data_IF_420797769922
#
_entry.id   IF_420797769922
#
_cell.length_a   1.000
_cell.length_b   1.000
_cell.length_c   1.000
_cell.angle_alpha   90.00
_cell.angle_beta   90.00
_cell.angle_gamma   90.00
#
_symmetry.space_group_name_H-M   'P 1'
#
loop_
_entity.id
_entity.type
_entity.pdbx_description
1 polymer ?
#
# COMPACT_ATOMS: atom_id res chain seq x y z
N UNK A 1 2.85 -0.29 1.21
CA UNK A 1 2.02 -1.01 1.01
C UNK A 1 0.82 -0.36 0.51
N UNK A 2 0.10 0.49 1.51
CA UNK A 2 -1.22 1.32 0.88
C UNK A 2 -0.47 1.76 -0.40
N UNK A 3 0.05 2.52 -1.02
CA UNK A 3 0.02 2.47 -2.43
C UNK A 3 -0.15 1.89 -3.45
N UNK A 4 -0.22 0.48 -3.45
CA UNK A 4 -0.01 -0.29 -3.85
C UNK A 4 -1.32 -1.25 -4.16
N UNK A 5 -2.14 -0.52 -2.59
CA UNK A 5 -3.48 -1.26 -2.98
C UNK A 5 -4.42 -0.16 -3.52
N UNK A 6 -3.98 1.14 -3.26
CA UNK A 6 -5.15 2.59 -3.59
C UNK A 6 -4.61 2.92 -5.15
N UNK A 7 -3.50 2.58 -5.55
CA UNK A 7 -3.02 2.98 -6.94
C UNK A 7 -4.51 2.80 -8.08
N UNK A 8 -5.03 1.48 -7.97
CA UNK A 8 -5.86 1.59 -9.29
C UNK A 8 -6.90 2.61 -9.33
N UNK A 9 -7.42 3.06 -7.80
CA UNK A 9 -8.75 4.03 -7.34
C UNK A 9 -8.41 5.46 -7.95
N UNK A 10 -6.65 5.23 -7.22
CA UNK A 10 -6.36 6.79 -7.71
C UNK A 10 -5.44 7.26 -8.96
N UNK A 11 -5.43 6.38 -9.88
CA UNK A 11 -4.72 6.95 -10.91
C UNK A 11 -6.09 6.66 -12.19
N UNK A 12 -7.63 6.00 -11.48
CA UNK A 12 -8.44 6.55 -11.97
C UNK A 12 -9.24 7.33 -11.64
N UNK A 13 -9.00 8.28 -10.85
CA UNK A 13 -9.56 9.81 -10.38
C UNK A 13 -8.60 10.72 -10.85
N UNK A 14 -8.90 11.09 -12.22
CA UNK A 14 -8.80 12.37 -12.33
C UNK A 14 -7.10 13.24 -11.56
N UNK A 15 -6.08 12.66 -11.75
CA UNK A 15 -5.01 13.48 -11.11
C UNK A 15 -4.82 13.17 -9.75
N UNK A 16 -5.08 12.29 -8.82
CA UNK A 16 -4.97 12.19 -7.35
C UNK A 16 -3.72 11.47 -7.32
N UNK A 17 -3.58 10.53 -8.23
CA UNK A 17 -2.18 9.81 -8.14
C UNK A 17 -1.00 10.44 -7.95
N UNK A 18 -0.80 11.27 -8.04
CA UNK A 18 0.39 12.30 -7.72
C UNK A 18 1.31 12.31 -6.91
N UNK A 19 0.23 11.75 -5.62
CA UNK A 19 0.53 11.64 -4.77
C UNK A 19 1.68 9.78 -3.91
N UNK A 20 1.09 9.24 -5.47
CA UNK A 20 1.17 7.40 -5.03
C UNK A 20 2.53 7.53 -5.29
N UNK A 21 3.21 6.59 -4.47
CA UNK A 21 4.61 6.33 -4.70
C UNK A 21 4.63 5.14 -6.45
N UNK A 22 4.26 4.54 -6.52
CA UNK A 22 3.87 4.18 -7.84
C UNK A 22 4.25 5.19 -8.89
N UNK A 23 3.32 6.15 -8.69
CA UNK A 23 3.38 7.11 -9.97
C UNK A 23 4.94 7.69 -9.89
N UNK A 24 5.52 8.00 -8.31
CA UNK A 24 7.06 8.68 -8.62
C UNK A 24 7.69 7.43 -9.23
N UNK A 25 8.23 6.04 -8.56
CA UNK A 25 8.41 5.43 -9.48
C UNK A 25 8.61 4.73 -11.13
N UNK A 26 7.63 4.88 -11.17
CA UNK A 26 7.70 4.67 -12.81
C UNK A 26 8.09 5.60 -13.50
N UNK A 27 8.19 7.03 -12.74
CA UNK A 27 8.65 8.39 -13.14
C UNK A 27 10.24 8.23 -13.19
N UNK A 28 10.74 8.07 -12.06
CA UNK A 28 11.93 8.08 -12.11
C UNK A 28 12.90 7.22 -12.63
N UNK A 29 12.64 5.69 -12.84
CA UNK A 29 12.95 4.84 -13.57
C UNK A 29 12.39 4.07 -14.68
N UNK A 30 11.50 5.06 -15.10
CA UNK A 30 11.08 4.65 -16.37
C UNK A 30 10.59 3.48 -17.08
N UNK A 31 9.48 3.02 -16.02
CA UNK A 31 8.90 1.79 -15.76
C UNK A 31 7.65 2.17 -15.87
N UNK A 32 7.11 0.93 -16.60
CA UNK A 32 5.85 0.65 -16.65
C UNK A 32 4.98 0.55 -15.38
N UNK A 33 3.50 0.34 -15.13
CA UNK A 33 3.06 0.32 -14.37
C UNK A 33 3.47 -1.52 -13.69
N UNK A 34 3.12 -2.44 -14.39
CA UNK A 34 3.61 -3.55 -13.80
C UNK A 34 5.25 -3.79 -13.19
N UNK A 35 6.42 -3.19 -14.15
CA UNK A 35 7.59 -3.16 -13.92
C UNK A 35 7.82 -2.93 -12.37
N UNK A 36 7.19 -0.98 -12.50
CA UNK A 36 6.97 -0.83 -10.81
C UNK A 36 6.40 -1.50 -9.79
N UNK A 37 5.50 -2.10 -10.16
CA UNK A 37 4.83 -2.79 -8.98
C UNK A 37 5.69 -3.91 -8.59
N UNK A 38 6.11 -4.59 -9.47
CA UNK A 38 7.60 -5.42 -8.95
C UNK A 38 8.52 -5.06 -8.26
N UNK A 39 8.87 -3.91 -9.05
CA UNK A 39 10.23 -3.20 -7.88
C UNK A 39 9.63 -2.55 -6.78
N UNK A 40 8.55 -2.14 -6.48
CA UNK A 40 7.61 -1.93 -4.89
C UNK A 40 7.69 -3.38 -4.36
N UNK A 41 7.15 -4.26 -4.62
CA UNK A 41 6.94 -5.20 -4.09
C UNK A 41 8.19 -6.10 -3.71
N UNK A 42 9.49 -6.07 -4.65
CA UNK A 42 10.34 -6.39 -4.31
C UNK A 42 11.30 -5.72 -3.35
N UNK A 43 11.33 -4.39 -3.43
CA UNK A 43 11.71 -3.28 -2.22
C UNK A 43 10.89 -3.66 -0.98
N UNK A 44 9.63 -3.97 -0.59
CA UNK A 44 8.73 -4.20 0.29
C UNK A 44 9.61 -5.40 1.24
N UNK A 45 9.39 -6.48 0.63
CA UNK A 45 10.32 -7.88 1.01
C UNK A 45 11.96 -7.38 1.38
N UNK A 46 12.14 -6.40 0.92
CA UNK A 46 13.99 -6.46 1.33
C UNK A 46 13.87 -5.50 2.57
N UNK A 47 12.75 -4.62 2.53
CA UNK A 47 12.80 -3.73 4.28
C UNK A 47 12.12 -4.79 4.84
N UNK A 48 10.86 -5.62 4.78
CA UNK A 48 10.45 -6.18 5.89
C UNK A 48 11.65 -8.02 6.32
N UNK A 49 12.57 -8.03 5.53
CA UNK A 49 13.94 -8.95 5.79
C UNK A 49 15.08 -8.25 6.49
N UNK A 50 14.83 -6.76 6.44
CA UNK A 50 15.84 -5.89 7.02
C UNK A 50 15.21 -5.73 8.75
N UNK A 51 13.68 -5.57 8.71
CA UNK A 51 13.05 -5.39 9.90
C UNK A 51 13.36 -6.82 10.98
N UNK A 52 13.08 -7.90 10.50
CA UNK A 52 13.10 -9.00 11.14
C UNK A 52 14.94 -8.76 11.44
N UNK A 53 15.68 -8.76 10.68
CA UNK A 53 17.26 -8.65 10.53
C UNK A 53 17.72 -7.99 11.81
N UNK A 54 16.95 -6.94 11.86
CA UNK A 54 17.02 -5.41 12.89
C UNK A 54 16.88 -5.83 13.98
N UNK A 55 15.50 -6.69 14.04
CA UNK A 55 14.69 -6.80 15.57
C UNK A 55 15.83 -7.68 16.52
N UNK A 56 16.88 -9.00 15.84
CA UNK A 56 17.51 -9.88 16.07
C UNK A 56 18.61 -9.18 16.79
N UNK A 57 19.04 -7.70 16.00
CA UNK A 57 20.42 -7.22 16.80
C UNK A 57 19.91 -6.01 17.52
N UNK A 58 18.98 -5.92 18.35
CA UNK A 58 18.35 -5.00 19.14
C UNK A 58 19.70 -4.99 20.14
N UNK A 59 19.84 -4.45 21.03
CA UNK A 59 20.78 -4.26 22.12
C UNK A 59 19.62 -4.23 23.17
N UNK A 60 20.77 -4.81 24.39
CA UNK A 60 19.99 -5.28 25.67
C UNK A 60 19.53 -3.95 26.32
N UNK A 61 19.09 -3.59 27.14
CA UNK A 61 18.94 -3.21 28.33
C UNK A 61 18.17 -3.14 29.62
N UNK A 62 17.97 -4.53 29.62
CA UNK A 62 17.59 -5.07 30.59
C UNK A 62 16.09 -6.04 30.65
N UNK A 63 15.94 -7.08 30.92
CA UNK A 63 14.69 -7.58 30.82
C UNK A 63 13.57 -6.99 30.60
N UNK A 64 13.00 -5.92 31.63
CA UNK A 64 11.82 -5.55 31.47
C UNK A 64 11.82 -4.81 30.47
N UNK A 65 12.91 -3.96 29.93
CA UNK A 65 12.59 -3.24 28.82
C UNK A 65 12.95 -3.75 27.70
N UNK A 66 13.41 -4.84 27.32
CA UNK A 66 13.76 -6.11 26.22
C UNK A 66 12.17 -6.54 25.83
N UNK A 67 11.95 -7.08 27.09
CA UNK A 67 10.45 -7.77 27.14
C UNK A 67 9.36 -6.91 26.32
N UNK A 68 9.40 -5.78 26.83
CA UNK A 68 8.58 -4.55 26.15
C UNK A 68 8.77 -4.08 24.39
N UNK A 69 10.15 -4.02 24.52
CA UNK A 69 10.63 -3.92 22.92
C UNK A 69 10.39 -4.98 22.16
N UNK A 70 10.46 -6.00 22.69
CA UNK A 70 10.07 -7.29 21.93
C UNK A 70 8.88 -7.34 21.17
N UNK A 71 7.65 -6.93 21.99
CA UNK A 71 6.29 -7.38 22.46
C UNK A 71 6.02 -5.97 21.32
N UNK A 72 6.38 -4.75 21.48
CA UNK A 72 6.36 -3.62 20.58
C UNK A 72 6.30 -3.75 19.18
N UNK A 73 7.78 -4.60 18.92
CA UNK A 73 8.44 -4.98 17.64
C UNK A 73 7.18 -5.93 17.03
N UNK A 74 6.69 -6.72 17.72
CA UNK A 74 5.92 -7.77 17.42
C UNK A 74 4.99 -7.34 16.74
N UNK A 75 3.98 -6.46 17.42
CA UNK A 75 2.90 -5.35 17.19
C UNK A 75 2.99 -4.67 16.40
N UNK A 76 4.03 -4.25 15.97
CA UNK A 76 4.29 -3.40 14.32
C UNK A 76 4.08 -4.33 13.36
N UNK A 77 4.45 -5.09 13.48
CA UNK A 77 5.24 -6.30 12.42
C UNK A 77 3.45 -6.90 11.68
N UNK A 78 2.72 -6.92 12.86
CA UNK A 78 1.38 -7.69 12.73
C UNK A 78 0.30 -6.28 12.41
N UNK A 79 0.41 -5.06 12.75
CA UNK A 79 0.14 -3.56 12.11
C UNK A 79 0.39 -4.44 11.32
N UNK A 80 1.34 -4.24 10.09
CA UNK A 80 1.55 -4.34 8.60
C UNK A 80 0.77 -5.33 8.19
N UNK A 81 1.17 -6.26 8.71
CA UNK A 81 0.38 -7.76 7.88
C UNK A 81 -1.21 -7.43 8.22
N UNK A 82 -1.30 -6.89 9.24
CA UNK A 82 -3.14 -6.28 9.34
C UNK A 82 -3.65 -5.24 8.50
N UNK A 83 -2.75 -4.32 7.81
CA UNK A 83 -3.23 -3.03 6.95
C UNK A 83 -3.04 -3.75 5.83
N UNK A 84 -2.29 -4.54 5.60
CA UNK A 84 -2.39 -5.71 3.62
C UNK A 84 -3.77 -6.29 4.24
N UNK A 85 -3.93 -7.16 4.93
CA UNK A 85 -5.10 -7.96 4.77
C UNK A 85 -6.44 -7.56 5.16
N UNK A 86 -6.67 -6.16 6.10
CA UNK A 86 -7.60 -5.18 5.87
C UNK A 86 -7.54 -4.73 4.50
N UNK A 87 -6.67 -4.10 3.66
CA UNK A 87 -6.93 -3.51 2.41
C UNK A 87 -7.50 -4.03 0.93
N UNK A 88 -7.63 -6.07 1.21
CA UNK A 88 -8.48 -6.58 0.57
C UNK A 88 -9.70 -6.92 0.93
N UNK A 89 -9.78 -7.25 2.66
CA UNK A 89 -10.74 -7.36 3.37
C UNK A 89 -11.99 -6.47 3.17
N UNK A 90 -11.56 -5.16 3.15
CA UNK A 90 -12.28 -4.22 3.87
C UNK A 90 -13.50 -3.22 2.46
N UNK A 91 -12.93 -4.02 0.92
CA UNK A 91 -13.78 -3.60 0.44
C UNK A 91 -13.58 -2.19 -0.24
N UNK A 92 -12.46 -0.91 0.50
CA UNK A 92 -12.19 0.00 0.26
C UNK A 92 -11.25 0.14 -0.95
N UNK A 93 -10.63 -0.89 -1.92
CA UNK A 93 -9.87 -0.98 -2.96
C UNK A 93 -10.58 -1.71 -3.95
N UNK A 94 -11.07 -2.85 -3.50
CA UNK A 94 -11.43 -3.35 -4.75
C UNK A 94 -13.27 -4.36 -4.66
N UNK A 95 -13.77 -3.33 -3.96
CA UNK A 95 -15.30 -3.85 -3.81
C UNK A 95 -15.35 -5.49 -3.11
N UNK A 96 -16.53 -6.13 -3.44
CA UNK A 96 -16.56 -7.33 -3.16
C UNK A 96 -15.34 -8.30 -3.93
N UNK A 97 -14.64 -8.01 -4.39
CA UNK A 97 -13.32 -8.63 -5.23
C UNK A 97 -12.36 -8.76 -4.49
N UNK A 98 -12.15 -8.14 -3.64
CA UNK A 98 -10.84 -8.37 -2.47
C UNK A 98 -10.18 -9.83 -2.73
N UNK A 99 -10.95 -10.65 -1.97
CA UNK A 99 -10.25 -11.44 -1.40
C UNK A 99 -10.23 -12.91 -3.07
N UNK A 100 -10.92 -12.26 -3.39
CA UNK A 100 -10.69 -13.09 -5.07
C UNK A 100 -8.72 -12.45 -6.02
N UNK A 101 -9.13 -10.92 -5.55
CA UNK A 101 -7.42 -10.52 -6.54
C UNK A 101 -6.62 -10.85 -4.90
N UNK A 102 -6.78 -11.37 -3.87
CA UNK A 102 -5.48 -11.71 -3.16
C UNK A 102 -5.02 -13.20 -3.37
N UNK A 103 -5.93 -14.01 -3.73
CA UNK A 103 -5.78 -15.40 -4.14
C UNK A 103 -4.82 -15.24 -5.38
N UNK A 104 -5.41 -14.43 -6.55
CA UNK A 104 -4.92 -14.69 -7.85
C UNK A 104 -4.27 -13.54 -8.16
N UNK A 105 -3.67 -12.68 -7.17
CA UNK A 105 -2.94 -11.61 -7.71
C UNK A 105 -3.09 -10.76 -8.61
N UNK A 106 -4.27 -10.72 -9.44
CA UNK A 106 -4.52 -10.08 -10.66
C UNK A 106 -5.54 -9.33 -10.58
N UNK A 107 -5.74 -8.04 -11.36
CA UNK A 107 -6.72 -6.99 -11.47
C UNK A 107 -6.72 -6.66 -12.57
N UNK A 108 -8.05 -6.22 -13.61
CA UNK A 108 -7.88 -5.25 -14.02
C UNK A 108 -7.74 -3.57 -14.12
N UNK A 109 -6.85 -3.12 -14.98
CA UNK A 109 -6.85 -1.67 -14.73
C UNK A 109 -8.06 -0.55 -14.32
N UNK A 110 -8.47 0.11 -14.20
CA UNK A 110 -9.70 1.01 -14.42
C UNK A 110 -9.08 2.02 -15.27
N UNK A 111 -10.94 2.14 -16.45
CA UNK A 111 -10.00 3.31 -17.11
C UNK A 111 -10.19 4.63 -15.81
N UNK A 112 -8.95 5.73 -17.01
CA UNK A 112 -9.21 6.97 -16.37
C UNK A 112 -10.49 7.59 -16.58
N UNK A 113 -10.81 8.14 -15.32
CA UNK A 113 -11.68 9.38 -15.88
C UNK A 113 -11.21 10.74 -15.43
N UNK A 114 -10.76 11.14 -15.95
CA UNK A 114 -10.21 12.55 -15.82
C UNK A 114 -11.37 14.16 -16.05
N UNK A 115 -12.86 13.08 -15.29
CA UNK A 115 -13.30 14.30 -15.37
C UNK A 115 -13.87 13.99 -13.52
N UNK A 116 -13.61 13.48 -13.15
CA UNK A 116 -13.49 12.86 -11.92
C UNK A 116 -13.61 14.08 -10.31
N UNK A 117 -12.75 14.40 -10.42
CA UNK A 117 -12.50 15.98 -10.00
C UNK A 117 -13.70 16.96 -10.46
N UNK A 118 -13.74 17.02 -11.37
CA UNK A 118 -14.96 18.53 -11.88
C UNK A 118 -16.05 18.04 -11.52
N UNK A 119 -16.50 16.86 -12.25
CA UNK A 119 -17.65 16.06 -11.56
C UNK A 119 -18.02 16.61 -9.73
N UNK A 120 -17.31 15.98 -9.02
CA UNK A 120 -17.14 16.19 -7.77
C UNK A 120 -17.73 17.66 -7.09
N UNK A 121 -16.83 18.88 -7.34
CA UNK A 121 -16.58 20.32 -7.42
C UNK A 121 -18.47 20.86 -7.93
N UNK A 122 -18.85 20.26 -9.16
CA UNK A 122 -20.00 20.45 -9.35
C UNK A 122 -21.28 20.28 -8.65
N UNK A 123 -20.98 18.75 -8.11
CA UNK A 123 -21.83 18.14 -7.40
C UNK A 123 -22.31 19.16 -5.38
N UNK A 124 -21.16 19.62 -5.12
CA UNK A 124 -20.70 19.83 -3.62
C UNK A 124 -21.40 21.44 -4.50
N UNK A 125 -21.48 22.23 -5.09
CA UNK A 125 -22.15 23.61 -5.14
C UNK A 125 -23.48 23.56 -5.13
N UNK A 126 -24.55 22.91 -5.60
CA UNK A 126 -25.83 22.60 -5.37
C UNK A 126 -26.48 21.93 -4.33
N UNK A 127 -26.28 22.44 -2.93
CA UNK A 127 -26.51 22.69 -1.75
C UNK A 127 -27.01 24.14 -1.56
#
# INVERSE_FOLDING_TARGET
MNDMHSYNIEQSRGGVAGHNFITVIMREYGLTLQEALYWVSGYTTKIMENYVSDQRRLPSWGETVDKAVEKYFDRVARCVRGCDQWSYESGRYYGKKGLKIQQTRKMAVYPKDITYLGNKFVQVNEA
#
